data_IF_189417377334
#
_entry.id   IF_189417377334
#
_cell.length_a   1.000
_cell.length_b   1.000
_cell.length_c   1.000
_cell.angle_alpha   90.00
_cell.angle_beta   90.00
_cell.angle_gamma   90.00
#
_symmetry.space_group_name_H-M   'P 1'
#
loop_
_entity.id
_entity.type
_entity.pdbx_description
1 polymer ?
#
# COMPACT_ATOMS: atom_id res chain seq x y z
N UNK A 1 -3.61 25.59 19.84
CA UNK A 1 -2.19 25.73 20.50
C UNK A 1 -1.49 24.55 21.04
N UNK A 2 -0.83 23.89 20.30
CA UNK A 2 -0.49 22.72 20.87
C UNK A 2 0.91 23.22 22.15
N UNK A 3 0.76 22.64 23.23
CA UNK A 3 1.64 23.11 24.55
C UNK A 3 3.14 22.46 23.80
N UNK A 4 4.16 23.07 23.92
CA UNK A 4 4.93 22.39 23.49
C UNK A 4 6.03 21.73 24.86
N UNK A 5 5.82 20.39 25.16
CA UNK A 5 6.65 19.84 26.70
C UNK A 5 8.12 19.54 26.21
N UNK A 6 8.69 21.00 26.90
CA UNK A 6 10.25 20.79 26.94
C UNK A 6 10.81 19.06 27.32
N UNK A 7 11.98 18.84 27.39
CA UNK A 7 12.51 17.81 27.55
C UNK A 7 12.62 16.54 26.68
N UNK A 8 10.93 16.44 26.43
CA UNK A 8 11.11 15.19 25.55
C UNK A 8 11.79 14.60 24.68
N UNK A 9 12.12 13.36 24.71
CA UNK A 9 13.04 12.56 23.20
C UNK A 9 12.78 13.09 22.24
N UNK A 10 13.94 13.06 21.03
CA UNK A 10 14.18 13.53 19.70
C UNK A 10 12.97 13.05 18.81
N UNK A 11 13.00 11.37 19.43
CA UNK A 11 12.68 10.72 18.47
C UNK A 11 11.06 10.68 19.23
N UNK A 12 10.48 11.46 19.46
CA UNK A 12 8.98 11.39 20.13
C UNK A 12 8.27 12.27 19.82
N UNK A 13 7.09 12.46 18.71
CA UNK A 13 6.48 13.51 18.04
C UNK A 13 4.85 12.85 18.22
N UNK A 14 3.70 13.80 18.48
CA UNK A 14 2.23 13.80 18.27
C UNK A 14 2.21 13.36 16.74
N UNK A 15 1.08 12.22 17.24
CA UNK A 15 0.31 11.67 15.60
C UNK A 15 -0.14 13.05 14.71
N UNK A 16 -0.87 13.75 15.70
CA UNK A 16 -1.42 14.73 14.71
C UNK A 16 -0.12 15.78 13.92
N UNK A 17 1.07 15.91 13.93
CA UNK A 17 2.18 16.20 13.34
C UNK A 17 2.06 15.84 12.21
N UNK A 18 1.84 14.36 11.48
CA UNK A 18 1.79 13.59 10.37
C UNK A 18 1.00 13.67 9.49
N UNK A 19 -0.26 14.12 9.95
CA UNK A 19 -1.33 14.55 9.14
C UNK A 19 -1.23 15.40 8.19
N UNK A 20 -1.07 15.00 7.03
CA UNK A 20 -0.79 15.66 5.14
C UNK A 20 0.75 15.81 5.21
N UNK A 21 1.45 14.54 6.14
CA UNK A 21 2.84 14.41 5.24
C UNK A 21 2.68 13.13 4.15
N UNK A 22 3.61 13.55 2.80
CA UNK A 22 3.98 12.81 2.58
C UNK A 22 4.10 11.08 2.31
N UNK A 23 3.58 10.27 1.90
CA UNK A 23 4.19 9.10 2.38
C UNK A 23 4.93 8.49 1.25
N UNK A 24 5.96 7.80 1.14
CA UNK A 24 6.61 7.73 -0.22
C UNK A 24 7.35 6.29 0.70
N UNK A 25 7.69 5.39 -0.55
CA UNK A 25 8.64 4.53 -0.24
C UNK A 25 10.62 4.74 -0.29
N UNK A 26 11.69 3.74 -0.68
CA UNK A 26 12.69 3.60 -0.70
C UNK A 26 13.16 4.19 -2.17
N UNK A 27 12.46 4.36 -2.83
CA UNK A 27 12.18 4.95 -4.24
C UNK A 27 12.01 6.33 -4.86
N UNK A 28 11.48 6.74 -3.66
CA UNK A 28 10.87 8.38 -3.32
C UNK A 28 9.56 8.36 -4.14
N UNK A 29 9.35 7.30 -4.30
CA UNK A 29 8.00 7.11 -5.56
C UNK A 29 6.47 7.89 -4.01
N UNK A 30 5.63 8.52 -4.78
CA UNK A 30 4.77 9.51 -3.76
C UNK A 30 3.99 8.88 -3.94
N UNK A 31 3.14 8.14 -2.72
CA UNK A 31 1.71 7.40 -2.63
C UNK A 31 0.70 7.98 -2.08
N UNK A 32 0.72 9.44 -2.05
CA UNK A 32 -0.47 10.52 -0.93
C UNK A 32 0.23 10.79 0.22
N UNK A 33 -0.66 10.91 1.18
CA UNK A 33 -0.51 12.28 2.20
C UNK A 33 -1.29 11.35 3.04
N UNK A 34 -0.26 11.37 4.55
CA UNK A 34 -1.15 10.66 5.60
C UNK A 34 -2.64 11.25 6.07
N UNK A 35 -3.50 10.76 6.33
CA UNK A 35 -4.84 11.09 6.80
C UNK A 35 -4.81 11.06 7.97
N UNK A 36 -4.86 9.76 8.35
CA UNK A 36 -4.81 9.22 10.23
C UNK A 36 -3.66 8.14 10.37
N UNK A 37 -3.24 8.15 11.47
CA UNK A 37 -2.39 6.78 12.04
C UNK A 37 -3.28 6.24 12.61
N UNK A 38 -3.23 4.92 12.86
CA UNK A 38 -4.41 4.29 13.66
C UNK A 38 -3.78 3.69 14.72
N UNK A 39 -4.11 3.38 15.98
CA UNK A 39 -3.31 3.07 17.31
C UNK A 39 -4.43 1.93 17.79
N UNK A 40 -3.45 0.85 17.73
CA UNK A 40 -4.10 -0.50 18.24
C UNK A 40 -4.79 -0.38 19.91
N UNK A 41 -6.16 0.00 20.32
CA UNK A 41 -6.37 0.13 21.56
C UNK A 41 -5.44 -1.09 22.58
N UNK A 42 -5.47 -2.25 22.43
CA UNK A 42 -5.32 -3.17 23.25
C UNK A 42 -4.16 -2.89 23.87
N UNK A 43 -3.00 -2.68 22.48
CA UNK A 43 -1.41 -2.75 22.38
C UNK A 43 -0.89 -1.49 22.60
N UNK A 44 -1.70 -0.42 22.20
CA UNK A 44 -1.07 1.20 22.28
C UNK A 44 0.16 1.34 21.24
N UNK A 45 0.18 -0.04 20.35
CA UNK A 45 0.52 0.52 19.20
C UNK A 45 -0.02 0.97 17.51
N UNK A 46 1.01 1.27 17.07
CA UNK A 46 0.70 2.29 15.72
C UNK A 46 0.25 0.65 15.03
N UNK A 47 -1.13 0.90 14.90
CA UNK A 47 -1.75 -0.81 13.58
C UNK A 47 -1.26 -0.14 12.04
N UNK A 48 -1.36 1.13 11.90
CA UNK A 48 -1.57 1.31 10.69
C UNK A 48 -1.87 3.00 10.20
N UNK A 49 -1.85 3.07 8.79
CA UNK A 49 -2.24 4.52 8.73
C UNK A 49 -3.08 4.50 7.41
N UNK A 50 -4.42 5.54 7.60
CA UNK A 50 -5.03 6.02 6.23
C UNK A 50 -4.18 6.82 5.28
N UNK A 51 -4.24 6.63 3.57
CA UNK A 51 -3.64 7.44 2.86
C UNK A 51 -4.41 8.06 2.19
N UNK A 52 -4.62 9.00 1.69
CA UNK A 52 -5.44 10.09 0.80
C UNK A 52 -4.51 9.94 -0.70
N UNK A 53 -5.06 9.43 -1.43
CA UNK A 53 -4.30 9.69 -2.65
C UNK A 53 -4.77 11.05 -3.59
N UNK A 54 -5.92 11.72 -2.94
CA UNK A 54 -6.38 12.89 -4.28
C UNK A 54 -7.55 12.18 -4.58
N UNK A 55 -8.68 12.64 -5.40
CA UNK A 55 -10.07 12.68 -5.70
C UNK A 55 -10.86 11.56 -5.21
N UNK A 56 -10.54 12.53 -3.41
CA UNK A 56 -11.58 11.18 -2.71
C UNK A 56 -11.10 10.38 -2.65
N UNK A 57 -9.95 9.46 -2.73
CA UNK A 57 -9.44 8.15 -2.58
C UNK A 57 -8.69 7.94 -1.40
N UNK A 58 -9.50 7.95 -0.30
CA UNK A 58 -8.49 7.00 0.61
C UNK A 58 -8.24 5.48 0.79
N UNK A 59 -7.26 4.74 1.59
CA UNK A 59 -6.93 4.09 1.30
C UNK A 59 -6.16 3.25 2.82
N UNK A 60 -6.43 2.03 3.56
CA UNK A 60 -5.76 1.56 4.65
C UNK A 60 -4.19 1.26 3.99
N UNK A 61 -2.98 1.10 4.75
CA UNK A 61 -2.20 0.48 4.92
C UNK A 61 -1.86 -0.05 6.45
N UNK A 62 -1.20 -1.51 6.22
CA UNK A 62 -1.20 -1.69 8.14
C UNK A 62 -0.21 -1.60 8.30
N UNK A 63 0.56 -1.42 9.68
CA UNK A 63 2.02 -1.56 10.02
C UNK A 63 3.24 -2.16 9.75
N UNK A 64 2.90 -3.28 8.66
CA UNK A 64 3.77 -4.20 7.92
C UNK A 64 3.99 -2.90 6.78
N UNK A 65 3.62 -1.98 6.53
CA UNK A 65 4.17 -1.19 5.46
C UNK A 65 4.68 -0.05 5.79
N UNK A 66 4.31 0.14 7.33
CA UNK A 66 5.41 1.20 7.84
C UNK A 66 6.97 0.82 7.97
N UNK A 67 7.86 1.39 7.50
CA UNK A 67 9.27 1.58 7.77
C UNK A 67 9.50 2.80 9.23
N UNK A 68 9.40 3.51 8.85
CA UNK A 68 9.72 4.94 10.13
C UNK A 68 8.54 6.30 9.74
N UNK A 69 8.63 7.04 10.74
CA UNK A 69 7.49 8.50 10.60
C UNK A 69 9.27 8.95 10.50
N UNK A 70 9.26 10.46 10.01
CA UNK A 70 10.02 11.14 9.55
C UNK A 70 9.58 12.60 9.80
N UNK A 71 10.56 13.60 10.00
CA UNK A 71 9.99 14.95 10.34
C UNK A 71 8.81 15.42 9.07
N UNK A 72 9.73 14.69 7.47
CA UNK A 72 8.74 15.37 6.72
C UNK A 72 7.67 14.41 5.91
N UNK A 73 8.39 12.94 6.32
CA UNK A 73 7.25 12.19 5.34
C UNK A 73 6.64 10.94 6.42
N UNK A 74 6.33 9.90 5.85
CA UNK A 74 6.15 8.71 6.34
C UNK A 74 6.90 7.58 5.24
N UNK A 75 7.63 6.70 5.73
CA UNK A 75 8.37 5.87 4.47
C UNK A 75 8.10 4.74 4.89
N UNK A 76 7.38 4.18 3.45
CA UNK A 76 6.78 2.83 3.56
C UNK A 76 7.96 1.72 3.25
N UNK A 77 7.60 0.41 4.63
CA UNK A 77 9.07 -0.79 4.18
C UNK A 77 8.81 -1.50 2.87
N UNK A 78 7.67 -1.59 2.16
CA UNK A 78 7.55 -1.94 0.54
C UNK A 78 6.12 -1.06 -0.09
N UNK A 79 6.12 -1.22 -1.13
CA UNK A 79 5.67 -0.44 -1.98
C UNK A 79 4.05 -1.32 -2.43
N UNK A 80 3.08 -0.61 -1.87
CA UNK A 80 1.89 -0.96 -1.62
C UNK A 80 1.49 -0.97 -3.88
N UNK A 81 0.91 -1.53 -4.13
CA UNK A 81 0.19 -1.91 -5.12
C UNK A 81 -0.67 -0.51 -5.97
N UNK A 82 -0.17 -0.46 -7.23
CA UNK A 82 -1.00 0.50 -7.99
C UNK A 82 -1.51 0.10 -9.18
N UNK A 83 -2.53 0.44 -9.62
CA UNK A 83 -2.73 -0.13 -11.11
C UNK A 83 -1.78 0.62 -12.40
N UNK A 84 -1.82 -0.39 -13.05
CA UNK A 84 -1.15 0.25 -14.53
C UNK A 84 0.27 -0.49 -14.16
N UNK A 85 0.77 -1.19 -13.03
CA UNK A 85 1.74 -1.81 -13.20
C UNK A 85 1.55 -2.87 -13.93
N UNK A 86 3.02 -3.45 -14.23
CA UNK A 86 3.09 -4.47 -15.00
C UNK A 86 2.88 -6.04 -14.17
N UNK A 87 1.69 -7.16 -14.77
CA UNK A 87 2.45 -8.54 -13.76
C UNK A 87 2.73 -9.12 -14.67
N UNK A 88 3.21 -9.74 -13.66
CA UNK A 88 4.76 -11.15 -14.29
C UNK A 88 3.71 -12.38 -13.25
N UNK A 89 4.74 -13.25 -14.01
CA UNK A 89 4.74 -14.80 -12.95
C UNK A 89 6.10 -15.08 -12.25
N UNK A 90 6.19 -15.96 -11.89
CA UNK A 90 7.67 -15.92 -11.21
C UNK A 90 9.11 -16.41 -11.95
N UNK A 91 9.00 -16.53 -13.01
CA UNK A 91 9.80 -16.80 -13.86
C UNK A 91 9.89 -15.30 -14.94
N UNK A 92 9.42 -14.51 -14.48
CA UNK A 92 9.35 -13.28 -14.78
C UNK A 92 9.00 -12.96 -16.57
N UNK A 93 7.68 -13.78 -17.09
CA UNK A 93 6.72 -14.04 -18.29
C UNK A 93 5.42 -12.91 -17.95
N UNK A 94 5.86 -12.04 -18.81
CA UNK A 94 4.63 -10.91 -18.77
C UNK A 94 3.35 -11.77 -18.87
N UNK A 95 2.42 -11.44 -17.92
CA UNK A 95 1.14 -11.78 -18.20
C UNK A 95 -0.12 -10.91 -18.31
N UNK A 96 0.09 -9.03 -17.81
CA UNK A 96 -0.54 -8.23 -18.00
C UNK A 96 -0.24 -7.29 -17.28
N UNK A 97 -1.26 -6.40 -17.26
CA UNK A 97 -1.47 -4.81 -15.87
C UNK A 97 -2.60 -5.43 -14.84
N UNK A 98 -1.85 -4.65 -13.42
CA UNK A 98 -3.22 -4.00 -12.75
C UNK A 98 -4.16 -3.13 -13.35
N UNK A 99 -5.24 -3.56 -13.68
CA UNK A 99 -6.49 -2.88 -14.46
C UNK A 99 -7.24 -1.74 -12.92
N UNK A 100 -7.54 -3.20 -11.87
CA UNK A 100 -8.28 -2.34 -10.81
C UNK A 100 -7.63 -3.13 -9.44
N UNK A 101 -8.00 -2.51 -8.26
CA UNK A 101 -7.66 -2.77 -6.87
C UNK A 101 -8.99 -2.48 -6.26
N UNK A 102 -9.22 -4.21 -5.94
CA UNK A 102 -10.45 -4.40 -5.14
C UNK A 102 -10.41 -4.20 -3.76
N UNK A 103 -10.97 -3.24 -2.77
CA UNK A 103 -10.73 -3.21 -1.83
C UNK A 103 -11.68 -3.75 -0.88
N UNK A 104 -11.77 -3.86 0.55
CA UNK A 104 -12.71 -4.30 1.88
C UNK A 104 -12.95 -2.68 1.54
N UNK A 105 -14.57 -2.65 1.80
CA UNK A 105 -15.47 -1.58 1.72
C UNK A 105 -15.22 -0.78 3.16
N UNK A 106 -15.19 -1.70 4.36
CA UNK A 106 -15.75 -0.91 5.59
C UNK A 106 -13.97 -0.57 5.97
N UNK A 107 -12.53 -1.14 5.46
CA UNK A 107 -11.35 -0.55 5.75
C UNK A 107 -10.99 -0.16 5.34
N UNK A 108 -11.11 -0.45 3.38
CA UNK A 108 -10.43 0.00 2.12
C UNK A 108 -9.25 -0.34 2.01
N UNK A 109 -8.70 -1.84 2.67
CA UNK A 109 -7.40 -2.39 2.69
C UNK A 109 -7.83 -2.97 1.83
N UNK A 110 -6.36 -3.71 0.91
CA UNK A 110 -6.38 -4.12 -0.83
C UNK A 110 -6.39 -5.87 -0.38
N UNK A 111 -7.79 -6.11 -1.07
CA UNK A 111 -8.68 -7.71 -1.16
C UNK A 111 -7.88 -8.23 -1.98
N UNK A 112 -7.71 -8.00 -3.38
CA UNK A 112 -7.69 -8.44 -4.53
C UNK A 112 -7.34 -7.34 -5.62
N UNK A 113 -7.06 -8.16 -6.41
CA UNK A 113 -6.32 -7.02 -7.83
C UNK A 113 -6.99 -7.71 -8.67
N UNK A 114 -7.16 -6.97 -9.88
CA UNK A 114 -7.95 -6.98 -11.25
C UNK A 114 -6.93 -7.36 -11.79
N UNK A 115 -6.20 -8.21 -12.99
CA UNK A 115 -5.17 -8.06 -13.91
C UNK A 115 -6.03 -8.63 -15.26
N UNK A 116 -5.58 -7.59 -15.86
CA UNK A 116 -5.69 -7.19 -17.62
C UNK A 116 -4.83 -7.86 -18.18
N UNK A 117 -4.97 -8.98 -19.02
CA UNK A 117 -4.22 -9.41 -20.40
C UNK A 117 -3.64 -9.19 -21.55
N UNK A 118 -4.88 -8.23 -21.68
CA UNK A 118 -4.93 -8.28 -23.01
C UNK A 118 -6.32 -7.74 -24.01
N UNK A 119 -6.62 -8.65 -24.96
CA UNK A 119 -7.83 -8.02 -25.61
C UNK A 119 -9.45 -7.86 -24.81
N UNK A 120 -9.86 -8.93 -23.94
CA UNK A 120 -11.04 -7.84 -23.35
C UNK A 120 -10.90 -9.17 -21.72
N UNK A 121 -10.12 -10.11 -21.46
CA UNK A 121 -9.92 -10.71 -20.31
C UNK A 121 -9.80 -10.62 -19.35
N UNK A 122 -9.95 -9.88 -18.27
CA UNK A 122 -9.29 -10.19 -17.00
C UNK A 122 -10.00 -11.04 -15.60
N UNK A 123 -8.99 -11.15 -14.81
CA UNK A 123 -9.15 -12.10 -14.00
C UNK A 123 -8.65 -11.46 -12.08
N UNK A 124 -9.85 -11.67 -11.52
CA UNK A 124 -9.52 -11.47 -9.74
C UNK A 124 -8.53 -12.33 -8.94
N UNK A 125 -7.60 -11.73 -8.72
CA UNK A 125 -6.50 -12.73 -7.86
C UNK A 125 -6.60 -11.96 -6.71
N UNK A 126 -6.61 -12.95 -5.36
CA UNK A 126 -6.35 -12.52 -4.18
C UNK A 126 -4.93 -11.69 -4.08
N UNK A 127 -4.89 -10.96 -2.99
CA UNK A 127 -3.56 -10.43 -2.47
C UNK A 127 -2.60 -11.65 -2.22
N UNK A 128 -3.45 -12.66 -1.66
CA UNK A 128 -2.29 -14.29 -1.50
C UNK A 128 -1.82 -14.20 -2.57
N UNK A 129 -1.90 -14.49 -3.63
CA UNK A 129 -1.35 -14.90 -4.89
C UNK A 129 -0.65 -13.69 -5.43
N UNK A 130 -0.16 -12.57 -4.48
CA UNK A 130 0.84 -11.73 -5.27
C UNK A 130 2.51 -12.43 -3.97
N UNK A 131 3.24 -12.52 -4.82
CA UNK A 131 4.40 -13.20 -4.45
C UNK A 131 5.34 -11.75 -4.01
N UNK A 132 5.39 -10.98 -5.16
CA UNK A 132 6.42 -9.14 -4.78
C UNK A 132 5.79 -8.28 -5.50
N UNK A 133 5.84 -6.92 -4.83
CA UNK A 133 5.49 -5.60 -5.37
C UNK A 133 6.76 -4.80 -5.48
N UNK A 134 6.80 -4.28 -6.26
CA UNK A 134 7.83 -3.20 -6.68
C UNK A 134 7.19 -2.58 -7.67
N UNK A 135 8.34 -2.57 -9.32
CA UNK A 135 8.43 -1.71 -10.57
C UNK A 135 7.59 -2.70 -11.36
N UNK A 136 6.93 -3.65 -10.90
CA UNK A 136 6.01 -5.00 -11.43
C UNK A 136 5.54 -5.75 -10.52
N UNK A 137 4.33 -6.91 -10.53
CA UNK A 137 3.39 -7.66 -9.76
C UNK A 137 4.12 -8.93 -10.06
N UNK A 138 4.55 -9.23 -8.88
CA UNK A 138 5.13 -10.51 -9.48
C UNK A 138 4.07 -11.37 -8.79
N UNK A 139 3.60 -12.39 -9.11
CA UNK A 139 2.20 -13.40 -8.91
C UNK A 139 3.04 -15.34 -8.42
N UNK A 140 2.67 -16.03 -7.96
CA UNK A 140 2.72 -17.12 -7.08
C UNK A 140 2.52 -18.34 -8.31
N UNK A 141 1.80 -17.77 -8.88
CA UNK A 141 1.69 -18.96 -10.19
C UNK A 141 2.27 -18.31 -11.61
N UNK A 142 2.39 -19.67 -12.51
CA UNK A 142 3.02 -19.46 -13.61
C UNK A 142 1.59 -18.90 -14.61
N UNK A 143 2.30 -18.19 -15.76
CA UNK A 143 1.28 -17.67 -17.02
C UNK A 143 0.47 -18.75 -17.41
N UNK A 144 1.00 -20.53 -17.45
CA UNK A 144 0.12 -21.42 -17.53
C UNK A 144 -0.85 -21.42 -16.77
N UNK A 145 -0.59 -21.34 -15.53
CA UNK A 145 -1.46 -21.39 -14.49
C UNK A 145 -2.43 -20.66 -14.16
N UNK A 146 -1.84 -18.94 -14.58
CA UNK A 146 -3.12 -17.73 -14.81
C UNK A 146 -4.41 -18.17 -16.00
N UNK A 147 -3.68 -18.40 -17.16
CA UNK A 147 -4.56 -18.88 -18.08
C UNK A 147 -5.71 -19.50 -17.75
N UNK A 148 -5.47 -20.71 -16.64
CA UNK A 148 -6.34 -21.86 -16.24
C UNK A 148 -7.26 -21.39 -15.26
N UNK A 149 -7.07 -20.07 -14.40
CA UNK A 149 -7.82 -19.94 -13.94
C UNK A 149 -9.45 -19.32 -14.48
N UNK A 150 -10.39 -20.51 -13.75
CA UNK A 150 -11.97 -19.78 -14.38
C UNK A 150 -12.36 -18.33 -14.00
#
# INVERSE_FOLDING_TARGET
MSVKLEGMPSNVTTADTFTGKKVIDREGIDYGKVKHIHINQDTLTVSGVTIHQGFNKDYFLGDDYIDKFTEETLLLSRPPVRTGVPVVDIDDHKIGKVKRLHRHPDTNELESIEVSDGLMHSKILSKSEIWGIGEKVILRMTKEEFKNLE
#
